data_IF_822672838081
#
_entry.id   IF_822672838081
#
_cell.length_a   1.000
_cell.length_b   1.000
_cell.length_c   1.000
_cell.angle_alpha   90.00
_cell.angle_beta   90.00
_cell.angle_gamma   90.00
#
_symmetry.space_group_name_H-M   'P 1'
#
loop_
_entity.id
_entity.type
_entity.pdbx_description
1 polymer ?
#
# COMPACT_ATOMS: atom_id res chain seq x y z
N UNK A 1 -17.27 31.21 32.35
CA UNK A 1 -16.71 29.90 31.62
C UNK A 1 -14.93 30.11 31.40
N UNK A 2 -14.40 28.93 32.21
CA UNK A 2 -12.56 29.85 32.32
C UNK A 2 -12.04 29.40 30.96
N UNK A 3 -11.61 30.27 30.26
CA UNK A 3 -10.92 30.40 28.85
C UNK A 3 -9.65 29.35 29.00
N UNK A 4 -9.21 29.14 30.04
CA UNK A 4 -8.22 27.64 30.22
C UNK A 4 -8.96 26.14 29.72
N UNK A 5 -9.91 26.21 30.21
CA UNK A 5 -11.23 24.94 30.47
C UNK A 5 -11.31 25.23 29.17
N UNK A 6 -11.93 26.33 28.13
CA UNK A 6 -12.57 26.22 26.49
C UNK A 6 -10.82 25.86 25.72
N UNK A 7 -9.90 26.30 26.04
CA UNK A 7 -8.81 26.02 25.05
C UNK A 7 -8.55 24.63 25.11
N UNK A 8 -8.63 23.94 26.54
CA UNK A 8 -8.14 22.85 26.60
C UNK A 8 -9.02 21.54 25.98
N UNK A 9 -10.68 22.09 25.93
CA UNK A 9 -11.76 21.31 25.61
C UNK A 9 -11.30 21.26 23.71
N UNK A 10 -11.28 22.69 23.44
CA UNK A 10 -11.02 22.65 22.20
C UNK A 10 -9.66 21.94 21.30
N UNK A 11 -8.45 21.86 22.20
CA UNK A 11 -7.35 21.40 21.74
C UNK A 11 -7.86 19.58 21.82
N UNK A 12 -8.26 19.31 22.83
CA UNK A 12 -8.87 17.49 22.88
C UNK A 12 -9.83 17.18 21.80
N UNK A 13 -10.46 18.02 21.57
CA UNK A 13 -11.77 17.98 20.07
C UNK A 13 -10.65 17.76 18.57
N UNK A 14 -9.78 19.18 18.77
CA UNK A 14 -8.94 18.54 17.64
C UNK A 14 -7.96 17.40 17.19
N UNK A 15 -7.55 16.53 18.54
CA UNK A 15 -7.50 15.37 18.23
C UNK A 15 -8.25 14.28 18.25
N UNK A 16 -9.12 14.57 19.00
CA UNK A 16 -10.39 13.35 18.66
C UNK A 16 -10.46 12.85 17.12
N UNK A 17 -10.53 14.43 16.61
CA UNK A 17 -11.02 14.34 14.71
C UNK A 17 -9.93 14.15 13.90
N UNK A 18 -8.74 14.58 14.37
CA UNK A 18 -7.27 14.30 13.52
C UNK A 18 -6.75 13.48 12.88
N UNK A 19 -7.05 11.98 12.83
CA UNK A 19 -6.26 10.71 12.82
C UNK A 19 -7.48 9.95 11.95
N UNK A 20 -8.57 9.99 11.54
CA UNK A 20 -9.38 9.26 11.10
C UNK A 20 -9.31 8.35 9.65
N UNK A 21 -8.22 9.45 8.61
CA UNK A 21 -8.38 9.01 6.90
C UNK A 21 -6.96 7.62 6.94
N UNK A 22 -7.28 7.32 5.86
CA UNK A 22 -6.39 6.13 5.64
C UNK A 22 -5.36 7.19 4.54
N UNK A 23 -4.11 6.20 4.53
CA UNK A 23 -2.95 6.61 3.36
C UNK A 23 -3.54 6.72 2.25
N UNK A 24 -3.11 7.76 1.06
CA UNK A 24 -3.67 7.16 -0.14
C UNK A 24 -2.54 6.62 -0.86
N UNK A 25 -2.97 5.95 -2.15
CA UNK A 25 -2.53 5.15 -2.94
C UNK A 25 -1.13 5.23 -3.85
N UNK A 26 -0.12 5.11 -3.59
CA UNK A 26 0.73 5.45 -4.58
C UNK A 26 0.62 4.97 -5.89
N UNK A 27 1.19 5.83 -6.80
CA UNK A 27 1.14 5.29 -8.33
C UNK A 27 2.49 3.77 -8.43
N UNK A 28 1.96 3.40 -9.38
CA UNK A 28 2.56 1.92 -9.42
C UNK A 28 3.75 2.62 -10.24
N UNK A 29 5.10 1.69 -10.09
CA UNK A 29 6.27 1.85 -10.76
C UNK A 29 6.20 1.40 -12.08
N UNK A 30 6.44 2.60 -13.00
CA UNK A 30 6.97 2.28 -14.42
C UNK A 30 7.66 1.66 -15.12
N UNK A 31 7.57 0.91 -16.08
CA UNK A 31 8.61 -0.57 -16.36
C UNK A 31 10.19 0.56 -17.40
N UNK A 32 10.82 0.10 -17.40
CA UNK A 32 12.41 0.68 -17.50
C UNK A 32 12.36 0.79 -18.89
N UNK A 33 13.09 1.89 -20.00
CA UNK A 33 13.09 1.52 -21.41
C UNK A 33 13.98 0.67 -21.72
N UNK A 34 15.18 0.69 -20.81
CA UNK A 34 16.39 -0.28 -21.26
C UNK A 34 16.11 -1.52 -20.14
N UNK A 35 16.23 -2.50 -21.01
CA UNK A 35 16.63 -4.22 -20.40
C UNK A 35 17.74 -4.17 -19.68
N UNK A 36 18.38 -3.59 -19.17
CA UNK A 36 19.64 -3.93 -18.69
C UNK A 36 19.70 -4.37 -17.06
N UNK A 37 20.48 -5.40 -16.74
CA UNK A 37 20.13 -5.96 -15.62
C UNK A 37 20.42 -4.96 -14.33
N UNK A 38 21.00 -3.99 -14.35
CA UNK A 38 20.58 -2.87 -13.68
C UNK A 38 19.59 -2.25 -13.33
N UNK A 39 18.77 -1.98 -14.85
CA UNK A 39 17.50 -1.01 -14.43
C UNK A 39 16.53 -1.70 -14.09
N UNK A 40 16.66 -3.57 -14.92
CA UNK A 40 15.27 -4.39 -14.32
C UNK A 40 15.41 -4.82 -12.30
N UNK A 41 16.90 -4.53 -12.08
CA UNK A 41 17.11 -4.87 -10.67
C UNK A 41 16.61 -3.51 -9.93
N UNK A 42 17.02 -2.51 -10.34
CA UNK A 42 15.95 -0.73 -9.75
C UNK A 42 14.58 -1.25 -9.71
N UNK A 43 14.25 -2.21 -11.13
CA UNK A 43 13.01 -1.76 -11.44
C UNK A 43 12.10 -2.81 -10.38
N UNK A 44 12.57 -3.80 -10.37
CA UNK A 44 11.91 -4.98 -9.46
C UNK A 44 12.02 -4.70 -7.85
N UNK A 45 12.84 -3.85 -7.60
CA UNK A 45 13.20 -3.41 -6.15
C UNK A 45 11.84 -2.05 -5.75
N UNK A 46 11.69 -1.47 -6.94
CA UNK A 46 10.49 -0.69 -6.50
C UNK A 46 8.77 -1.23 -6.76
N UNK A 47 9.31 -2.63 -7.75
CA UNK A 47 7.90 -3.30 -7.30
C UNK A 47 7.65 -4.00 -6.14
N UNK A 48 9.00 -4.12 -5.70
CA UNK A 48 8.74 -5.20 -4.55
C UNK A 48 8.37 -4.19 -3.15
N UNK A 49 8.86 -2.89 -3.19
CA UNK A 49 8.35 -2.07 -2.69
C UNK A 49 6.67 -1.72 -2.54
N UNK A 50 6.45 -1.35 -3.95
CA UNK A 50 5.16 -1.30 -4.26
C UNK A 50 4.12 -2.64 -3.73
N UNK A 51 4.63 -3.21 -4.15
CA UNK A 51 3.13 -4.77 -3.03
C UNK A 51 3.82 -4.75 -2.12
N UNK A 52 4.89 -4.45 -1.11
CA UNK A 52 4.38 -4.63 0.40
C UNK A 52 3.65 -3.05 0.56
N UNK A 53 4.15 -1.87 0.05
CA UNK A 53 2.91 -1.07 0.38
C UNK A 53 1.68 -1.63 0.19
N UNK A 54 1.17 -2.04 -0.86
CA UNK A 54 -0.44 -2.32 -0.73
C UNK A 54 -0.98 -3.27 -0.06
N UNK A 55 0.19 -4.58 0.60
CA UNK A 55 -0.15 -5.35 1.47
C UNK A 55 -0.71 -4.74 2.97
N UNK A 56 0.68 -3.82 3.38
CA UNK A 56 0.50 -3.28 4.63
C UNK A 56 -0.64 -1.90 4.54
N UNK A 57 -0.91 -1.57 3.56
CA UNK A 57 -2.36 -0.89 3.50
C UNK A 57 -3.71 -1.68 3.92
N UNK A 58 -3.38 -2.59 2.76
CA UNK A 58 -4.81 -3.42 3.46
C UNK A 58 -5.17 -4.33 5.23
N UNK A 59 -3.56 -4.68 5.13
CA UNK A 59 -3.49 -5.17 6.68
C UNK A 59 -3.98 -3.86 7.94
N UNK A 60 -3.25 -2.57 7.49
CA UNK A 60 -3.89 -1.82 8.60
C UNK A 60 -5.46 -1.21 8.53
N UNK A 61 -5.41 -1.08 7.24
CA UNK A 61 -6.91 -0.72 6.96
C UNK A 61 -8.03 -2.01 7.86
N UNK A 62 -7.62 -3.11 7.24
CA UNK A 62 -8.37 -4.06 8.18
C UNK A 62 -8.52 -3.74 9.56
N UNK A 63 -7.23 -3.71 10.56
CA UNK A 63 -7.12 -3.76 11.24
C UNK A 63 -7.44 -2.56 12.59
N UNK A 64 -7.60 -1.63 11.39
CA UNK A 64 -8.18 0.26 11.82
C UNK A 64 -9.97 -0.12 12.01
N UNK A 65 -10.48 -0.31 10.46
CA UNK A 65 -11.75 -0.69 10.47
C UNK A 65 -12.68 -2.09 11.59
N UNK A 66 -11.89 -3.18 11.86
CA UNK A 66 -12.31 -4.05 12.37
C UNK A 66 -13.45 -5.02 11.60
N UNK A 67 -13.79 -4.71 9.96
CA UNK A 67 -15.36 -4.84 9.38
C UNK A 67 -15.43 -6.22 9.32
N UNK A 68 -16.55 -6.77 9.72
CA UNK A 68 -16.89 -8.45 9.09
C UNK A 68 -16.39 -8.99 8.00
N UNK A 69 -17.22 -8.11 6.61
CA UNK A 69 -17.23 -8.20 5.61
C UNK A 69 -16.03 -7.36 4.88
N UNK A 70 -14.39 -7.56 5.73
CA UNK A 70 -13.59 -7.13 4.85
C UNK A 70 -13.32 -7.79 3.46
N UNK A 71 -12.68 -7.22 2.53
CA UNK A 71 -12.19 -8.28 1.23
C UNK A 71 -11.38 -8.89 1.42
N UNK A 72 -11.22 -10.15 1.04
CA UNK A 72 -10.06 -11.03 1.20
C UNK A 72 -9.37 -10.63 0.49
N UNK A 73 -7.70 -10.99 0.97
CA UNK A 73 -6.43 -11.03 0.15
C UNK A 73 -5.60 -11.83 0.65
N UNK A 74 -4.49 -12.20 -0.56
CA UNK A 74 -3.62 -12.80 0.09
C UNK A 74 -2.40 -11.87 0.02
N UNK A 75 -1.44 -12.54 1.40
CA UNK A 75 -0.15 -12.02 1.31
C UNK A 75 1.16 -12.06 0.18
N UNK A 76 2.51 -11.02 -0.27
CA UNK A 76 2.92 -11.71 -1.12
C UNK A 76 3.96 -13.04 -0.55
N UNK A 77 4.26 -13.77 -1.31
CA UNK A 77 5.27 -14.55 -0.81
C UNK A 77 6.15 -14.51 -1.20
N UNK A 78 7.35 -13.94 -0.66
CA UNK A 78 8.30 -13.70 -1.13
C UNK A 78 9.37 -14.86 -1.35
N UNK A 79 9.16 -16.45 -0.79
CA UNK A 79 9.74 -17.73 -1.49
C UNK A 79 10.04 -17.56 -2.93
N UNK A 80 8.91 -17.50 -3.54
CA UNK A 80 8.63 -17.30 -4.95
C UNK A 80 9.86 -16.23 -5.85
N UNK A 81 10.54 -15.89 -5.41
CA UNK A 81 11.53 -14.77 -6.18
C UNK A 81 13.03 -15.12 -5.85
N UNK A 82 13.49 -15.70 -7.00
CA UNK A 82 14.65 -15.89 -7.42
C UNK A 82 15.51 -14.98 -7.21
N UNK A 83 16.63 -15.54 -6.29
CA UNK A 83 17.59 -14.94 -5.36
C UNK A 83 19.12 -14.21 -6.68
N UNK A 84 19.18 -15.12 -7.58
CA UNK A 84 20.15 -14.82 -8.64
C UNK A 84 20.02 -13.74 -9.46
N UNK A 85 20.91 -13.17 -9.10
CA UNK A 85 21.26 -11.42 -9.70
C UNK A 85 21.59 -11.76 -11.46
N UNK A 86 20.70 -12.28 -12.27
CA UNK A 86 20.64 -12.32 -13.76
C UNK A 86 19.35 -12.13 -14.77
N UNK A 87 19.20 -11.39 -15.38
CA UNK A 87 18.33 -10.95 -16.56
C UNK A 87 17.24 -11.74 -16.34
N UNK A 88 17.63 -13.03 -16.80
CA UNK A 88 16.39 -14.00 -16.74
C UNK A 88 16.03 -14.27 -15.24
N UNK A 89 16.37 -14.05 -14.39
CA UNK A 89 15.71 -14.36 -12.67
C UNK A 89 15.15 -13.04 -12.37
N UNK A 90 15.64 -11.48 -13.18
CA UNK A 90 14.72 -10.18 -12.64
C UNK A 90 13.46 -10.27 -13.21
N UNK A 91 13.65 -11.01 -14.91
CA UNK A 91 12.49 -10.93 -15.57
C UNK A 91 11.42 -11.79 -14.78
N UNK A 92 11.99 -12.83 -14.74
CA UNK A 92 10.74 -13.75 -13.58
C UNK A 92 10.14 -13.34 -12.46
N UNK A 93 11.09 -12.57 -11.60
CA UNK A 93 10.41 -11.76 -10.26
C UNK A 93 9.96 -10.92 -10.78
N UNK A 94 10.04 -10.06 -10.99
CA UNK A 94 9.02 -8.99 -11.98
C UNK A 94 7.52 -9.52 -12.38
N UNK A 95 7.44 -10.21 -13.21
CA UNK A 95 6.72 -11.10 -13.29
C UNK A 95 5.54 -11.77 -12.29
N UNK A 96 6.59 -12.39 -11.40
CA UNK A 96 5.70 -12.82 -9.98
C UNK A 96 5.13 -11.38 -9.30
N UNK A 97 6.01 -10.30 -9.36
CA UNK A 97 5.54 -9.62 -8.52
C UNK A 97 4.47 -8.87 -9.50
N UNK A 98 3.80 -8.56 -10.72
CA UNK A 98 3.24 -7.99 -11.33
C UNK A 98 2.09 -8.27 -11.31
N UNK A 99 2.16 -10.08 -11.26
CA UNK A 99 1.08 -11.11 -10.95
C UNK A 99 0.46 -10.71 -9.81
N UNK A 100 1.30 -10.47 -8.32
CA UNK A 100 0.62 -9.69 -7.38
C UNK A 100 -0.06 -8.82 -7.39
N UNK A 101 0.55 -7.77 -7.60
CA UNK A 101 0.06 -6.39 -8.11
C UNK A 101 -1.21 -6.13 -8.38
N UNK A 102 -1.23 -6.81 -9.83
CA UNK A 102 -2.32 -6.68 -10.02
C UNK A 102 -3.70 -7.28 -10.28
N UNK A 103 -3.36 -8.66 -9.01
CA UNK A 103 -4.68 -9.34 -8.24
C UNK A 103 -4.65 -7.76 -6.66
N UNK A 104 -4.32 -7.71 -6.07
CA UNK A 104 -4.31 -6.68 -5.19
C UNK A 104 -4.81 -5.55 -5.20
N UNK A 105 -4.25 -4.98 -6.09
CA UNK A 105 -4.33 -3.48 -6.37
C UNK A 105 -5.54 -3.08 -6.66
N UNK A 106 -6.45 -3.93 -7.58
CA UNK A 106 -7.75 -3.42 -7.43
C UNK A 106 -8.60 -3.32 -6.05
N UNK A 107 -8.22 -4.44 -5.03
CA UNK A 107 -8.88 -4.77 -3.63
C UNK A 107 -8.69 -3.16 -2.66
N UNK A 108 -6.68 -2.79 -2.92
CA UNK A 108 -6.62 -1.73 -2.53
C UNK A 108 -7.00 -0.47 -2.96
N UNK A 109 -7.40 -0.17 -4.20
CA UNK A 109 -8.55 0.32 -4.56
C UNK A 109 -10.37 0.58 -4.12
N UNK A 110 -10.57 -0.45 -3.96
CA UNK A 110 -11.70 -0.10 -3.83
C UNK A 110 -12.00 0.02 -2.12
N UNK A 111 -10.70 -0.56 -1.43
CA UNK A 111 -11.23 -0.56 -0.21
C UNK A 111 -10.56 1.39 0.37
N UNK A 112 -9.28 1.61 -0.63
CA UNK A 112 -9.30 3.25 -0.42
C UNK A 112 -10.74 4.20 -0.47
N UNK A 113 -11.06 3.99 -1.77
CA UNK A 113 -12.33 4.50 -2.09
C UNK A 113 -13.65 4.69 -1.10
N UNK A 114 -13.74 3.15 -0.23
CA UNK A 114 -14.54 3.14 0.50
C UNK A 114 -14.67 3.84 1.65
N UNK A 115 -13.06 3.77 2.20
CA UNK A 115 -12.62 4.07 3.83
C UNK A 115 -12.09 5.41 3.45
N UNK A 116 -11.85 5.69 2.38
CA UNK A 116 -11.35 7.23 2.49
C UNK A 116 -12.29 8.61 2.21
N UNK A 117 -12.33 9.61 3.18
CA UNK A 117 -13.13 10.54 3.69
C UNK A 117 -13.18 11.23 2.44
N UNK A 118 -12.51 11.19 1.22
CA UNK A 118 -12.58 11.72 0.30
C UNK A 118 -13.67 11.68 -0.32
N UNK A 119 -15.27 11.57 -0.24
CA UNK A 119 -15.84 11.77 -0.87
C UNK A 119 -15.90 13.38 -1.81
N UNK A 120 -16.22 12.51 -3.29
CA UNK A 120 -16.20 13.62 -4.23
C UNK A 120 -17.86 14.01 -4.00
#
# INVERSE_FOLDING_TARGET
>A
MNKKLILSLTILLQLIISCTSIASVPSEPQEPIEVTLKDLSIYEAQLTSYALYLETFLIRTKHKFKHPNFPPFTLLDPNILKSEHTIEAMQDNIKHLKRYINKTKPIVIDVYKKYSKLKK
#
